data_IF_994278843043
#
_entry.id   IF_994278843043
#
_cell.length_a   1.000
_cell.length_b   1.000
_cell.length_c   1.000
_cell.angle_alpha   90.00
_cell.angle_beta   90.00
_cell.angle_gamma   90.00
#
_symmetry.space_group_name_H-M   'P 1'
#
loop_
_entity.id
_entity.type
_entity.pdbx_description
1 polymer ?
#
# COMPACT_ATOMS: atom_id res chain seq x y z
N UNK A 1 7.34 -18.47 15.79
CA UNK A 1 7.95 -18.45 14.84
C UNK A 1 8.85 -17.37 14.45
N UNK A 2 9.56 -17.31 13.86
CA UNK A 2 10.66 -16.01 13.29
C UNK A 2 10.35 -15.89 11.90
N UNK A 3 9.98 -14.50 11.53
CA UNK A 3 9.16 -13.73 10.07
C UNK A 3 10.76 -12.69 9.82
N UNK A 4 10.65 -12.47 8.75
CA UNK A 4 11.19 -11.57 7.96
C UNK A 4 10.38 -10.74 7.16
N UNK A 5 10.57 -9.24 7.10
CA UNK A 5 9.91 -8.88 6.49
C UNK A 5 10.90 -7.83 5.46
N UNK A 6 10.71 -8.06 4.02
CA UNK A 6 11.04 -7.39 3.19
C UNK A 6 10.01 -6.68 2.27
N UNK A 7 10.94 -5.16 2.31
CA UNK A 7 10.18 -4.15 1.52
C UNK A 7 11.46 -3.73 0.32
N UNK A 8 11.12 -2.71 -0.59
CA UNK A 8 12.07 -1.49 -1.22
C UNK A 8 12.36 -0.53 -0.18
N UNK A 9 11.62 0.04 0.23
CA UNK A 9 11.62 1.31 1.07
C UNK A 9 11.17 0.85 2.43
N UNK A 10 11.56 0.93 3.92
CA UNK A 10 10.49 1.17 5.03
C UNK A 10 11.67 1.18 6.27
N UNK A 11 10.81 1.76 7.02
CA UNK A 11 9.31 2.30 7.18
C UNK A 11 9.27 3.44 5.64
N UNK A 12 8.03 3.72 5.01
CA UNK A 12 7.85 4.97 4.42
C UNK A 12 6.27 5.59 4.74
N UNK A 13 6.09 6.54 4.26
CA UNK A 13 4.45 7.56 4.72
C UNK A 13 3.38 6.95 4.67
N UNK A 14 3.69 5.98 3.47
CA UNK A 14 2.26 5.14 3.01
C UNK A 14 2.27 3.69 3.07
N UNK A 15 3.08 3.86 3.85
CA UNK A 15 3.47 2.07 4.59
C UNK A 15 2.83 1.67 5.65
N UNK A 16 1.67 2.46 6.35
CA UNK A 16 1.46 1.92 7.87
C UNK A 16 0.78 0.85 7.78
N UNK A 17 0.55 0.60 6.66
CA UNK A 17 0.02 -0.85 6.47
C UNK A 17 0.97 -1.79 6.94
N UNK A 18 2.17 -2.06 6.33
CA UNK A 18 2.91 -3.06 6.64
C UNK A 18 2.97 -2.95 7.89
N UNK A 19 3.45 -1.67 8.78
CA UNK A 19 3.45 -1.64 10.22
C UNK A 19 2.66 -2.08 11.00
N UNK A 20 1.45 -1.89 10.94
CA UNK A 20 0.37 -2.44 11.40
C UNK A 20 0.17 -3.82 11.58
N UNK A 21 0.13 -4.72 10.36
CA UNK A 21 0.73 -5.91 9.96
C UNK A 21 1.89 -6.51 10.61
N UNK A 22 2.76 -5.72 10.66
CA UNK A 22 4.10 -6.13 11.31
C UNK A 22 3.70 -6.24 12.90
N UNK A 23 2.97 -5.15 13.88
CA UNK A 23 3.11 -5.27 14.95
C UNK A 23 2.04 -6.35 15.68
N UNK A 24 0.74 -6.38 14.49
CA UNK A 24 -0.05 -7.40 15.00
C UNK A 24 0.28 -8.73 14.88
N UNK A 25 1.38 -9.38 14.41
CA UNK A 25 2.25 -10.31 14.31
C UNK A 25 2.90 -10.47 15.51
N UNK A 26 3.79 -9.52 16.03
CA UNK A 26 4.31 -9.42 17.18
C UNK A 26 3.09 -9.59 17.89
N UNK A 27 2.18 -8.66 18.31
CA UNK A 27 1.21 -9.17 19.47
C UNK A 27 1.01 -10.49 19.94
N UNK A 28 0.12 -11.01 18.38
CA UNK A 28 0.59 -13.05 18.75
C UNK A 28 1.70 -13.69 18.69
N UNK A 29 2.78 -13.24 19.48
CA UNK A 29 3.95 -13.60 19.69
C UNK A 29 4.97 -13.99 19.34
N UNK A 30 5.19 -13.64 17.56
CA UNK A 30 5.88 -13.85 16.63
C UNK A 30 7.19 -12.82 16.42
N UNK A 31 8.22 -13.41 16.05
CA UNK A 31 9.24 -12.41 16.35
C UNK A 31 9.42 -12.15 14.87
N UNK A 32 10.06 -10.48 13.86
CA UNK A 32 9.59 -9.94 12.61
C UNK A 32 10.98 -9.10 12.61
N UNK A 33 11.70 -9.53 12.02
CA UNK A 33 12.76 -9.08 11.32
C UNK A 33 12.20 -8.26 10.28
N UNK A 34 12.76 -6.90 10.43
CA UNK A 34 12.54 -5.73 9.38
C UNK A 34 14.00 -5.38 8.76
N UNK A 35 13.48 -5.82 7.10
CA UNK A 35 14.39 -5.30 6.04
C UNK A 35 14.08 -4.28 4.82
N UNK A 36 14.58 -3.77 4.73
CA UNK A 36 14.52 -2.79 3.44
C UNK A 36 15.73 -3.07 2.16
N UNK A 37 15.48 -2.93 1.03
CA UNK A 37 16.68 -3.03 0.03
C UNK A 37 16.57 -1.61 0.34
N UNK A 38 16.54 -0.45 0.37
CA UNK A 38 17.05 0.98 0.50
C UNK A 38 17.36 1.73 1.74
N UNK A 39 17.64 2.20 2.23
CA UNK A 39 17.14 2.81 3.54
C UNK A 39 16.11 3.96 3.80
N UNK A 40 15.29 4.17 4.94
CA UNK A 40 14.37 5.23 4.66
C UNK A 40 14.52 6.60 4.05
N UNK A 41 13.74 7.14 3.64
CA UNK A 41 13.60 8.64 3.47
C UNK A 41 13.52 9.32 4.61
N UNK A 42 14.18 11.10 4.50
CA UNK A 42 14.29 11.54 5.71
C UNK A 42 13.23 12.20 5.69
N UNK A 43 12.09 12.04 5.09
CA UNK A 43 10.52 12.42 4.88
C UNK A 43 9.44 12.09 6.14
N UNK A 44 10.01 11.11 7.22
CA UNK A 44 9.14 10.42 7.71
C UNK A 44 8.71 11.59 9.07
N UNK A 45 7.53 11.54 9.34
CA UNK A 45 7.08 12.54 10.78
C UNK A 45 6.11 11.66 12.16
N UNK A 46 5.86 10.35 11.25
CA UNK A 46 5.30 9.44 12.44
C UNK A 46 6.56 9.51 13.49
N UNK A 47 5.84 9.47 14.87
CA UNK A 47 6.99 8.60 15.72
C UNK A 47 7.22 7.12 15.34
N UNK A 48 6.19 6.45 15.38
CA UNK A 48 6.12 5.02 15.07
C UNK A 48 6.99 4.97 13.51
N UNK A 49 6.52 5.53 12.81
CA UNK A 49 8.08 5.36 11.56
C UNK A 49 8.93 5.70 11.86
N UNK A 50 9.91 6.24 12.60
CA UNK A 50 10.81 6.99 13.21
C UNK A 50 11.33 6.06 14.56
N UNK A 51 10.61 4.97 15.24
CA UNK A 51 10.60 3.68 15.64
C UNK A 51 11.13 2.75 15.05
N UNK A 52 10.33 2.67 13.62
CA UNK A 52 11.09 1.01 12.76
C UNK A 52 11.82 1.70 12.19
N UNK A 53 12.17 2.59 11.82
CA UNK A 53 13.32 3.07 10.51
C UNK A 53 14.62 2.74 11.62
N UNK A 54 14.76 2.89 13.30
CA UNK A 54 15.93 2.33 14.09
C UNK A 54 16.16 0.87 14.01
N UNK A 55 15.39 0.20 14.07
CA UNK A 55 15.06 -1.70 14.09
C UNK A 55 14.89 -2.18 12.68
N UNK A 56 14.87 -1.70 11.43
CA UNK A 56 15.06 -1.79 9.92
C UNK A 56 16.56 -2.11 9.37
N UNK A 57 16.61 -3.12 9.42
CA UNK A 57 18.28 -3.16 8.11
C UNK A 57 17.69 -3.28 7.08
N UNK A 58 18.42 -2.22 6.46
CA UNK A 58 18.24 -1.40 5.15
C UNK A 58 19.83 -2.58 4.35
N UNK A 59 19.71 -2.98 3.07
CA UNK A 59 20.46 -4.05 2.46
C UNK A 59 21.51 -3.01 2.00
N UNK A 60 21.13 -2.32 0.90
CA UNK A 60 22.45 -1.30 0.17
C UNK A 60 22.74 -0.01 1.86
N UNK A 61 22.34 -0.23 2.79
CA UNK A 61 22.68 1.26 3.96
C UNK A 61 24.27 1.09 4.10
N UNK A 62 24.75 -0.62 4.02
CA UNK A 62 26.22 -0.60 4.49
C UNK A 62 27.23 -0.98 2.99
N UNK A 63 27.09 -0.15 2.21
CA UNK A 63 28.28 -0.43 1.47
C UNK A 63 28.00 -1.66 0.38
N UNK A 64 28.86 -1.73 -0.72
CA UNK A 64 28.47 -2.87 -2.24
C UNK A 64 29.88 -3.96 -1.68
N UNK A 65 30.32 -3.71 -1.23
CA UNK A 65 31.62 -4.56 -0.25
C UNK A 65 31.36 -5.31 0.53
N UNK A 66 30.26 -5.42 1.02
CA UNK A 66 29.73 -6.17 2.46
C UNK A 66 28.76 -7.14 1.36
N UNK A 67 28.30 -6.74 0.32
CA UNK A 67 27.18 -7.53 -0.62
C UNK A 67 28.42 -8.54 -1.35
N UNK A 68 29.55 -8.10 -1.89
CA UNK A 68 30.38 -8.66 -2.59
C UNK A 68 31.33 -10.03 -1.48
N UNK A 69 31.43 -9.40 -0.67
CA UNK A 69 31.94 -10.93 0.46
C UNK A 69 30.85 -11.55 0.44
N UNK A 70 29.92 -11.52 1.08
CA UNK A 70 28.51 -12.38 1.42
C UNK A 70 28.25 -12.95 -0.11
N UNK A 71 28.02 -12.96 -1.26
CA UNK A 71 28.37 -13.90 -2.60
C UNK A 71 29.56 -14.27 -2.08
N UNK A 72 30.53 -14.34 -2.12
CA UNK A 72 32.02 -14.81 -2.23
C UNK A 72 31.93 -15.75 -1.30
N UNK A 73 31.16 -15.70 -0.03
CA UNK A 73 31.08 -16.55 1.04
C UNK A 73 30.42 -17.36 0.71
N UNK A 74 29.44 -16.92 0.17
CA UNK A 74 27.81 -18.14 -0.43
C UNK A 74 28.45 -19.22 -1.60
N UNK A 75 29.07 -18.56 -2.54
CA UNK A 75 29.62 -19.47 -3.93
C UNK A 75 30.30 -20.08 -3.04
N UNK A 76 31.48 -20.45 -1.63
CA UNK A 76 32.62 -21.25 -1.91
C UNK A 76 32.06 -21.77 -0.87
N UNK A 77 31.07 -21.56 -0.13
CA UNK A 77 30.35 -22.92 0.87
C UNK A 77 29.21 -23.68 0.12
N UNK A 78 28.66 -23.01 -1.05
CA UNK A 78 27.38 -23.63 -1.62
C UNK A 78 27.14 -22.97 -3.01
N UNK A 79 28.27 -23.88 -3.94
CA UNK A 79 28.38 -23.58 -5.16
C UNK A 79 27.31 -24.06 -5.85
N UNK A 80 26.36 -25.04 -5.74
CA UNK A 80 25.54 -25.68 -6.32
C UNK A 80 24.65 -24.78 -6.79
N UNK A 81 23.47 -24.09 -5.63
CA UNK A 81 22.94 -23.45 -4.66
C UNK A 81 23.14 -21.59 -5.28
N UNK A 82 24.37 -21.69 -5.55
CA UNK A 82 24.83 -19.91 -6.10
C UNK A 82 24.56 -20.15 -7.67
N UNK A 83 24.80 -21.42 -8.06
CA UNK A 83 24.36 -21.49 -10.04
C UNK A 83 23.00 -21.53 -9.71
N UNK A 84 21.92 -22.23 -8.89
CA UNK A 84 20.83 -22.00 -9.26
C UNK A 84 20.32 -20.83 -8.44
N UNK A 85 20.67 -20.32 -7.62
CA UNK A 85 20.58 -18.89 -7.61
C UNK A 85 20.21 -17.56 -8.19
N UNK A 86 21.86 -17.31 -8.90
CA UNK A 86 21.95 -16.72 -10.52
C UNK A 86 21.27 -16.97 -11.33
N UNK A 87 20.82 -18.30 -12.03
CA UNK A 87 19.70 -19.04 -12.81
C UNK A 87 18.62 -18.12 -12.40
N UNK A 88 17.92 -18.21 -11.29
CA UNK A 88 16.86 -17.71 -10.87
C UNK A 88 16.86 -16.07 -11.65
N UNK A 89 17.86 -15.24 -10.87
CA UNK A 89 18.32 -13.89 -11.18
C UNK A 89 18.01 -13.95 -12.57
N UNK A 90 18.59 -14.51 -13.56
CA UNK A 90 18.69 -14.30 -14.95
C UNK A 90 17.10 -14.66 -15.56
N UNK A 91 16.57 -15.59 -15.05
CA UNK A 91 15.28 -16.18 -15.38
C UNK A 91 14.20 -14.86 -15.07
N UNK A 92 14.34 -14.28 -14.67
CA UNK A 92 13.66 -12.86 -13.48
C UNK A 92 14.28 -11.94 -14.34
N UNK A 93 15.01 -11.59 -15.11
CA UNK A 93 15.75 -10.64 -15.61
C UNK A 93 15.23 -9.90 -17.23
N UNK A 94 14.41 -10.87 -17.93
CA UNK A 94 13.94 -10.15 -18.77
C UNK A 94 15.18 -10.04 -20.15
N UNK A 95 14.40 -9.38 -21.40
CA UNK A 95 15.27 -9.08 -22.54
C UNK A 95 16.07 -8.38 -22.60
N UNK A 96 16.98 -7.59 -21.93
CA UNK A 96 17.97 -6.39 -21.77
C UNK A 96 18.65 -6.71 -20.90
N UNK A 97 20.18 -5.88 -21.53
CA UNK A 97 21.27 -6.01 -20.86
C UNK A 97 21.07 -4.86 -19.39
N UNK A 98 20.08 -4.14 -19.19
CA UNK A 98 20.17 -3.51 -18.16
C UNK A 98 19.36 -3.76 -16.98
N UNK A 99 18.37 -4.89 -17.13
CA UNK A 99 17.38 -5.47 -16.70
C UNK A 99 18.78 -7.22 -16.31
N UNK A 100 19.59 -7.54 -16.93
CA UNK A 100 20.55 -8.29 -16.20
C UNK A 100 21.62 -8.13 -15.32
N UNK A 101 21.96 -6.44 -15.50
CA UNK A 101 22.73 -5.81 -14.77
C UNK A 101 21.72 -5.53 -13.39
N UNK A 102 20.80 -4.95 -13.28
CA UNK A 102 20.02 -4.76 -12.13
C UNK A 102 19.66 -6.07 -11.08
N UNK A 103 19.10 -7.54 -12.48
CA UNK A 103 19.04 -8.32 -11.18
C UNK A 103 19.97 -9.12 -10.55
N UNK A 104 21.62 -8.94 -11.39
CA UNK A 104 22.42 -9.22 -10.77
C UNK A 104 22.58 -8.38 -9.52
N UNK A 105 22.56 -7.19 -9.86
CA UNK A 105 22.51 -6.61 -8.24
C UNK A 105 21.88 -7.07 -7.29
N UNK A 106 20.68 -7.60 -7.54
CA UNK A 106 19.24 -8.36 -6.52
C UNK A 106 20.10 -9.48 -6.05
N UNK A 107 21.11 -10.11 -7.06
CA UNK A 107 21.59 -11.51 -6.89
C UNK A 107 22.42 -11.15 -5.33
N UNK A 108 23.64 -10.39 -5.81
CA UNK A 108 24.37 -9.50 -4.47
C UNK A 108 23.47 -9.45 -3.21
N UNK A 109 22.53 -8.80 -3.66
CA UNK A 109 21.74 -8.25 -2.31
C UNK A 109 20.68 -9.54 -1.53
N UNK A 110 20.27 -10.17 -2.09
CA UNK A 110 20.28 -11.53 -2.24
C UNK A 110 21.07 -12.46 -1.22
N UNK A 111 22.41 -12.57 -1.40
CA UNK A 111 23.50 -13.04 -0.66
C UNK A 111 23.71 -12.53 0.50
N UNK A 112 23.76 -11.69 1.13
CA UNK A 112 23.68 -10.57 1.97
C UNK A 112 22.71 -10.82 3.20
N UNK A 113 21.64 -10.68 2.29
CA UNK A 113 20.61 -10.98 3.23
C UNK A 113 20.28 -12.51 3.66
N UNK A 114 20.45 -13.40 2.66
CA UNK A 114 20.42 -14.93 3.31
C UNK A 114 21.45 -15.02 4.50
N UNK A 115 22.05 -14.50 4.02
CA UNK A 115 23.28 -14.78 5.56
C UNK A 115 22.78 -14.24 6.63
N UNK A 116 22.05 -13.14 6.62
CA UNK A 116 21.31 -12.43 7.23
C UNK A 116 20.36 -12.92 8.54
N UNK A 117 19.30 -13.73 7.07
CA UNK A 117 18.17 -14.39 7.42
C UNK A 117 18.81 -15.38 8.40
N UNK A 118 19.53 -16.09 8.20
CA UNK A 118 20.35 -17.48 8.55
C UNK A 118 20.88 -17.04 10.21
N UNK A 119 21.64 -16.52 10.34
CA UNK A 119 21.98 -15.87 11.02
C UNK A 119 20.83 -15.17 12.56
N UNK A 120 19.44 -15.04 11.87
CA UNK A 120 18.43 -14.92 12.51
C UNK A 120 17.73 -16.06 12.95
N UNK A 121 18.41 -17.35 12.41
CA UNK A 121 17.31 -18.38 12.00
C UNK A 121 15.54 -18.11 11.57
N UNK A 122 15.29 -17.09 10.52
CA UNK A 122 14.36 -16.84 10.46
C UNK A 122 13.81 -17.95 9.49
N UNK A 123 12.53 -18.50 9.79
CA UNK A 123 11.58 -19.79 9.02
C UNK A 123 10.59 -19.28 7.89
N UNK A 124 10.57 -18.14 7.66
CA UNK A 124 10.10 -17.27 6.79
C UNK A 124 10.28 -16.33 6.05
N UNK A 125 10.33 -15.99 5.13
CA UNK A 125 10.22 -14.56 4.71
C UNK A 125 9.19 -14.15 4.00
N UNK A 126 8.56 -12.85 4.13
CA UNK A 126 7.71 -12.39 3.54
C UNK A 126 7.79 -10.90 2.77
N UNK A 127 7.20 -10.59 1.46
CA UNK A 127 8.26 -9.60 0.84
C UNK A 127 6.25 -8.40 0.37
N UNK A 128 6.69 -7.42 0.83
CA UNK A 128 5.66 -6.30 -0.19
C UNK A 128 5.93 -5.72 -0.93
N UNK A 129 5.07 -5.60 -1.83
CA UNK A 129 5.10 -5.28 -3.39
C UNK A 129 5.72 -7.11 -4.51
N UNK A 130 5.16 -7.18 -5.42
CA UNK A 130 5.15 -7.59 -6.28
C UNK A 130 6.36 -7.58 -7.25
N UNK A 131 7.13 -6.57 -6.76
CA UNK A 131 8.50 -5.83 -7.91
C UNK A 131 9.81 -6.45 -6.90
N UNK A 132 10.61 -5.61 -6.90
CA UNK A 132 12.15 -5.97 -6.45
C UNK A 132 12.15 -6.57 -5.42
N UNK A 133 11.39 -6.79 -3.76
CA UNK A 133 11.47 -7.41 -3.09
C UNK A 133 11.10 -8.67 -3.52
N UNK A 134 10.05 -9.30 -4.06
CA UNK A 134 9.67 -10.31 -4.25
C UNK A 134 10.50 -11.36 -5.33
N UNK A 135 11.54 -9.92 -6.11
CA UNK A 135 13.18 -10.69 -6.83
C UNK A 135 14.11 -11.07 -5.91
N UNK A 136 13.84 -10.38 -5.12
CA UNK A 136 14.85 -10.85 -4.00
C UNK A 136 15.05 -11.66 -3.22
N UNK A 137 13.94 -11.91 -2.46
CA UNK A 137 12.86 -12.90 -1.69
C UNK A 137 13.15 -14.23 -3.12
N UNK A 138 12.76 -14.22 -4.16
CA UNK A 138 12.96 -15.88 -4.85
C UNK A 138 14.04 -16.42 -5.03
N UNK A 139 14.90 -14.69 -4.95
CA UNK A 139 16.58 -15.33 -5.53
C UNK A 139 17.30 -15.67 -4.07
N UNK A 140 17.06 -15.27 -3.03
CA UNK A 140 17.09 -15.67 -1.72
C UNK A 140 16.62 -17.67 -1.65
N UNK A 141 15.60 -17.50 -1.89
CA UNK A 141 14.87 -19.15 -1.67
C UNK A 141 15.48 -20.13 -2.61
N UNK A 142 15.73 -19.69 -3.78
CA UNK A 142 16.65 -20.70 -4.75
C UNK A 142 17.84 -20.93 -4.19
N UNK A 143 18.70 -20.14 -3.56
CA UNK A 143 20.45 -20.45 -3.00
C UNK A 143 20.12 -20.35 -1.62
N UNK A 144 18.99 -21.57 -1.37
CA UNK A 144 18.66 -22.29 -0.06
C UNK A 144 18.51 -21.40 1.57
N UNK A 145 17.92 -20.49 1.10
CA UNK A 145 16.94 -19.99 2.14
C UNK A 145 15.51 -20.34 2.16
N UNK A 146 14.66 -19.46 3.43
CA UNK A 146 13.26 -19.91 3.73
C UNK A 146 12.65 -19.68 2.58
N UNK A 147 11.04 -20.58 2.99
CA UNK A 147 10.27 -20.66 2.05
C UNK A 147 9.62 -19.02 2.16
N UNK A 148 8.98 -18.34 0.72
CA UNK A 148 8.49 -16.98 1.08
C UNK A 148 7.44 -16.73 0.16
N UNK A 149 6.75 -15.65 1.03
CA UNK A 149 5.35 -15.46 0.28
C UNK A 149 5.75 -13.70 0.20
N UNK A 150 4.83 -13.00 -0.64
CA UNK A 150 4.70 -11.90 -0.84
C UNK A 150 3.15 -11.45 -1.44
N UNK A 151 2.53 -9.68 -0.37
CA UNK A 151 1.92 -9.37 -1.26
C UNK A 151 2.05 -8.17 -2.51
N UNK A 152 0.61 -8.41 -3.18
CA UNK A 152 0.56 -7.11 -4.27
C UNK A 152 -0.26 -6.52 -3.67
N UNK A 153 0.08 -4.91 -3.86
CA UNK A 153 -1.03 -4.03 -3.53
C UNK A 153 -1.38 -3.33 -4.46
N UNK A 154 -1.24 -3.42 -5.51
CA UNK A 154 -1.67 -2.20 -6.82
C UNK A 154 -1.71 -2.12 -7.98
N UNK A 155 -1.33 -1.33 -9.00
CA UNK A 155 -1.48 -0.74 -10.18
C UNK A 155 0.18 -1.27 -10.46
N UNK A 156 1.13 -0.76 -9.70
CA UNK A 156 2.76 -0.83 -10.13
C UNK A 156 2.43 -2.56 -10.39
N UNK A 157 2.57 -3.26 -10.19
CA UNK A 157 2.87 -4.71 -10.53
C UNK A 157 1.50 -5.25 -11.76
N UNK A 158 0.52 -4.75 -11.70
CA UNK A 158 0.03 -5.15 -12.94
C UNK A 158 -0.16 -4.37 -14.77
N UNK A 159 0.64 -2.67 -14.43
CA UNK A 159 0.97 -2.24 -15.28
C UNK A 159 2.17 -2.96 -15.95
N UNK A 160 3.28 -3.43 -15.25
CA UNK A 160 3.86 -4.03 -16.25
C UNK A 160 4.43 -5.39 -15.66
N UNK A 161 3.60 -6.51 -15.83
CA UNK A 161 3.97 -7.70 -15.04
C UNK A 161 4.76 -8.76 -15.75
N UNK A 162 4.84 -8.46 -16.97
CA UNK A 162 5.79 -9.50 -17.73
C UNK A 162 6.96 -8.65 -17.41
N UNK A 163 7.61 -7.41 -17.52
CA UNK A 163 8.90 -6.86 -17.33
C UNK A 163 8.77 -7.16 -15.66
N UNK A 164 8.28 -7.55 -14.98
CA UNK A 164 8.53 -7.69 -13.84
C UNK A 164 8.82 -8.88 -13.30
N UNK A 165 8.64 -10.12 -14.65
CA UNK A 165 8.71 -11.08 -14.08
C UNK A 165 7.59 -11.84 -13.12
N UNK A 166 6.09 -11.40 -12.93
CA UNK A 166 5.29 -11.65 -11.63
C UNK A 166 5.15 -13.30 -11.84
N UNK A 167 4.76 -13.73 -12.95
CA UNK A 167 4.54 -15.25 -13.05
C UNK A 167 5.56 -16.04 -12.79
N UNK A 168 6.77 -15.68 -13.12
CA UNK A 168 7.76 -16.42 -12.36
C UNK A 168 8.37 -16.62 -10.90
N UNK A 169 7.37 -15.15 -10.43
CA UNK A 169 7.64 -15.12 -8.79
C UNK A 169 6.66 -15.83 -8.01
N UNK A 170 5.58 -16.04 -8.77
CA UNK A 170 4.05 -16.65 -8.18
C UNK A 170 4.68 -18.37 -8.24
N UNK A 171 4.93 -18.21 -9.37
CA UNK A 171 5.45 -19.78 -9.35
C UNK A 171 6.50 -20.44 -8.37
N UNK A 172 7.40 -19.61 -8.08
CA UNK A 172 8.48 -19.94 -7.03
C UNK A 172 8.31 -19.36 -5.45
N UNK A 173 6.80 -18.67 -5.15
CA UNK A 173 6.60 -18.46 -4.10
C UNK A 173 5.83 -19.17 -3.26
N UNK A 174 5.67 -19.67 -1.94
CA UNK A 174 4.83 -20.48 -1.20
C UNK A 174 3.64 -20.06 -1.60
N UNK A 175 2.90 -18.78 -1.28
CA UNK A 175 2.13 -18.02 -1.63
C UNK A 175 1.97 -17.11 -1.99
N UNK A 176 1.30 -16.27 -2.59
CA UNK A 176 0.87 -14.93 -2.66
C UNK A 176 -0.34 -14.44 -2.33
N UNK A 177 -0.80 -12.71 -1.78
CA UNK A 177 -1.24 -12.78 -1.29
C UNK A 177 -1.78 -11.40 -2.02
N UNK A 178 -3.50 -11.53 -3.11
CA UNK A 178 -3.75 -10.25 -3.49
C UNK A 178 -4.70 -9.31 -2.11
N UNK A 179 -4.64 -8.12 -2.09
CA UNK A 179 -4.99 -6.87 -1.22
C UNK A 179 -6.55 -6.69 -1.34
N UNK A 180 -7.41 -7.56 -2.41
CA UNK A 180 -8.17 -7.66 -3.27
C UNK A 180 -8.87 -8.44 -3.69
N UNK A 181 -10.40 -9.18 -4.06
CA UNK A 181 -11.01 -9.90 -4.76
C UNK A 181 -10.29 -9.52 -6.82
N UNK A 182 -10.27 -8.12 -6.91
CA UNK A 182 -9.98 -7.70 -8.19
C UNK A 182 -8.28 -7.95 -8.19
N UNK A 183 -7.27 -7.90 -6.78
CA UNK A 183 -5.62 -7.68 -6.56
C UNK A 183 -5.76 -9.19 -7.78
N UNK A 184 -6.46 -10.63 -6.30
CA UNK A 184 -6.58 -11.50 -6.85
C UNK A 184 -6.64 -12.01 -8.13
N UNK A 185 -7.57 -11.58 -9.01
CA UNK A 185 -8.18 -11.98 -10.42
C UNK A 185 -7.10 -11.38 -11.40
N UNK A 186 -6.55 -10.64 -11.01
CA UNK A 186 -4.98 -10.13 -11.59
C UNK A 186 -4.24 -10.76 -11.63
N UNK A 187 -3.42 -11.42 -10.42
CA UNK A 187 -2.82 -12.50 -9.86
C UNK A 187 -2.91 -13.64 -10.79
N UNK A 188 -4.24 -14.01 -11.05
CA UNK A 188 -4.66 -15.39 -11.33
C UNK A 188 -3.98 -15.08 -13.14
N UNK A 189 -4.76 -14.09 -13.51
CA UNK A 189 -4.50 -13.52 -14.74
C UNK A 189 -3.42 -13.75 -15.48
N UNK A 190 -2.42 -13.28 -14.77
CA UNK A 190 -0.73 -13.26 -14.61
C UNK A 190 0.01 -14.28 -14.47
N UNK A 191 -0.54 -15.74 -13.98
CA UNK A 191 0.03 -16.93 -13.56
C UNK A 191 -0.35 -17.87 -14.11
N UNK A 192 0.00 -19.32 -14.28
CA UNK A 192 -0.39 -20.67 -14.70
C UNK A 192 -1.39 -20.67 -14.00
N UNK A 193 -2.07 -21.46 -14.22
CA UNK A 193 -3.25 -22.93 -13.79
C UNK A 193 -3.19 -22.98 -12.72
N UNK A 194 -1.97 -24.02 -12.87
CA UNK A 194 -1.40 -24.53 -12.09
C UNK A 194 -1.04 -23.88 -10.71
N UNK A 195 -0.79 -22.89 -10.61
CA UNK A 195 -0.34 -21.81 -9.48
C UNK A 195 -1.72 -21.24 -8.74
N UNK A 196 -2.99 -21.25 -9.77
CA UNK A 196 -4.07 -20.48 -8.82
C UNK A 196 -4.24 -20.93 -7.62
N UNK A 197 -4.31 -21.94 -6.86
CA UNK A 197 -4.16 -22.63 -5.53
C UNK A 197 -3.35 -21.54 -4.30
N UNK A 198 -1.98 -20.68 -5.08
CA UNK A 198 -1.23 -20.43 -4.39
C UNK A 198 -1.72 -19.27 -4.17
N UNK A 199 -2.60 -18.79 -4.88
CA UNK A 199 -2.87 -16.57 -5.01
C UNK A 199 -4.33 -16.91 -4.00
N UNK A 200 -3.85 -16.12 -2.81
CA UNK A 200 -4.66 -16.09 -1.70
C UNK A 200 -5.34 -15.06 -1.83
N UNK A 201 -6.50 -14.54 -0.61
CA UNK A 201 -6.57 -13.59 -0.80
C UNK A 201 -6.90 -12.96 0.60
N UNK A 202 -5.54 -11.98 1.05
CA UNK A 202 -5.20 -11.23 2.39
C UNK A 202 -5.47 -9.63 2.93
N UNK A 203 -6.66 -9.36 3.02
CA UNK A 203 -6.67 -7.66 2.65
C UNK A 203 -5.87 -6.88 3.77
N UNK A 204 -5.36 -5.93 3.35
CA UNK A 204 -4.90 -4.85 4.24
C UNK A 204 -5.80 -4.02 5.43
N UNK A 205 -5.52 -3.78 6.20
CA UNK A 205 -6.14 -3.29 7.52
C UNK A 205 -5.90 -2.28 8.25
N UNK A 206 -6.90 -1.55 8.99
CA UNK A 206 -6.20 -0.30 9.81
C UNK A 206 -6.15 -1.13 11.21
N UNK A 207 -5.80 -0.58 12.25
CA UNK A 207 -5.37 -0.19 13.80
C UNK A 207 -6.66 -0.26 14.24
N UNK A 208 -6.25 -0.46 15.91
CA UNK A 208 -7.29 0.06 16.77
C UNK A 208 -7.49 1.34 17.33
N UNK A 209 -6.24 2.03 16.49
CA UNK A 209 -6.43 3.46 16.97
C UNK A 209 -7.16 3.79 15.94
N UNK A 210 -7.68 3.27 14.87
CA UNK A 210 -9.15 3.75 14.34
C UNK A 210 -10.26 2.64 14.62
N UNK A 211 -10.53 1.52 14.97
CA UNK A 211 -11.02 0.43 15.36
C UNK A 211 -11.97 0.74 16.43
N UNK A 212 -10.75 0.75 17.87
CA UNK A 212 -11.15 0.81 19.66
C UNK A 212 -11.85 2.23 19.91
N UNK A 213 -11.94 3.74 18.73
CA UNK A 213 -12.55 4.41 19.28
C UNK A 213 -14.04 4.80 18.55
N UNK A 214 -14.69 5.55 19.74
CA UNK A 214 -16.18 5.57 19.40
C UNK A 214 -15.58 6.89 17.72
N UNK A 215 -15.95 6.45 16.32
CA UNK A 215 -16.41 7.85 15.95
C UNK A 215 -17.16 8.71 16.18
N UNK A 216 -16.77 9.96 16.02
CA UNK A 216 -17.48 11.71 16.32
C UNK A 216 -18.57 11.03 15.19
N UNK A 217 -19.93 11.84 16.07
CA UNK A 217 -20.51 11.91 14.82
C UNK A 217 -20.73 13.00 13.51
N UNK A 218 -21.18 12.81 12.54
CA UNK A 218 -20.73 13.28 11.18
C UNK A 218 -20.77 14.81 11.76
N UNK A 219 -20.11 15.91 11.79
CA UNK A 219 -20.40 17.48 11.98
C UNK A 219 -21.86 18.09 11.14
N UNK A 220 -22.69 17.93 12.05
CA UNK A 220 -23.82 19.14 11.39
C UNK A 220 -23.28 20.23 11.36
N UNK A 221 -24.13 20.22 9.77
CA UNK A 221 -23.30 21.70 9.25
C UNK A 221 -22.25 21.66 8.53
N UNK A 222 -21.15 20.96 8.58
CA UNK A 222 -20.12 20.70 7.97
C UNK A 222 -20.08 20.47 6.59
N UNK A 223 -19.36 21.20 5.62
CA UNK A 223 -19.10 21.20 4.01
C UNK A 223 -17.81 20.69 3.91
N UNK A 224 -16.82 20.24 5.26
CA UNK A 224 -15.66 19.94 4.61
C UNK A 224 -15.30 18.66 3.93
N UNK A 225 -14.32 18.78 2.94
CA UNK A 225 -14.30 17.15 2.23
C UNK A 225 -12.88 17.41 2.82
N UNK A 226 -12.07 16.22 2.77
CA UNK A 226 -10.92 15.65 2.80
C UNK A 226 -10.59 14.90 2.23
N UNK A 227 -9.26 14.81 1.45
CA UNK A 227 -8.57 14.38 0.50
C UNK A 227 -7.04 13.58 1.45
N UNK A 228 -6.76 12.57 1.13
CA UNK A 228 -5.40 11.91 1.66
C UNK A 228 -4.69 11.91 0.65
N UNK A 229 -3.71 12.12 -0.14
CA UNK A 229 -3.16 11.07 -1.39
C UNK A 229 -1.86 11.52 -1.49
N UNK A 230 -0.82 10.89 -2.02
CA UNK A 230 0.63 11.55 -2.85
C UNK A 230 -0.15 12.66 -3.76
N UNK A 231 0.62 13.45 -4.28
CA UNK A 231 0.26 14.53 -4.80
C UNK A 231 0.88 13.72 -6.26
N UNK A 232 0.65 12.83 -6.99
CA UNK A 232 0.80 12.28 -8.26
C UNK A 232 0.02 12.51 -9.45
N UNK A 233 0.08 11.96 -10.68
CA UNK A 233 -0.51 12.03 -12.05
C UNK A 233 -1.92 11.06 -11.42
N UNK A 234 -1.24 9.63 -10.64
CA UNK A 234 -2.25 8.63 -10.42
C UNK A 234 -3.77 9.01 -9.69
N UNK A 235 -3.86 10.01 -8.72
CA UNK A 235 -4.79 10.46 -7.68
C UNK A 235 -5.60 11.43 -8.67
N UNK A 236 -5.25 11.94 -9.50
CA UNK A 236 -6.40 12.38 -9.99
C UNK A 236 -6.57 14.10 -9.66
N UNK A 237 -6.16 14.28 -9.27
CA UNK A 237 -5.94 15.55 -8.07
C UNK A 237 -6.21 16.98 -8.78
N UNK A 238 -5.80 17.44 -10.05
CA UNK A 238 -6.44 18.38 -11.05
C UNK A 238 -8.24 17.94 -11.35
N UNK A 239 -8.56 17.06 -11.38
CA UNK A 239 -9.91 17.14 -11.45
C UNK A 239 -10.66 17.18 -10.21
N UNK A 240 -10.20 16.85 -9.02
CA UNK A 240 -10.83 17.54 -7.90
C UNK A 240 -10.65 19.25 -8.06
N UNK A 241 -9.59 19.88 -8.36
CA UNK A 241 -9.62 20.84 -8.23
C UNK A 241 -10.18 21.74 -9.45
N UNK A 242 -10.84 21.23 -10.89
CA UNK A 242 -11.62 21.25 -11.40
C UNK A 242 -12.89 21.10 -11.29
N UNK A 243 -13.48 20.10 -10.58
CA UNK A 243 -14.55 20.27 -9.59
C UNK A 243 -14.93 21.49 -8.04
N UNK A 244 -13.82 21.61 -7.79
CA UNK A 244 -14.29 22.54 -6.72
C UNK A 244 -14.48 23.91 -7.73
N UNK A 245 -14.14 24.67 -8.40
CA UNK A 245 -14.41 25.51 -9.49
C UNK A 245 -15.70 25.45 -9.98
N UNK A 246 -16.44 24.18 -10.21
CA UNK A 246 -17.20 24.09 -11.11
C UNK A 246 -18.67 24.15 -9.74
N UNK A 247 -18.36 23.18 -8.50
CA UNK A 247 -19.65 24.05 -7.21
C UNK A 247 -19.05 25.24 -6.69
N UNK A 248 -18.25 25.90 -6.98
CA UNK A 248 -18.07 27.38 -6.19
C UNK A 248 -18.58 27.86 -7.54
N UNK A 249 -18.52 28.03 -8.75
CA UNK A 249 -19.21 28.70 -10.02
C UNK A 249 -20.80 28.26 -9.73
N UNK A 250 -21.52 27.34 -9.39
CA UNK A 250 -23.03 26.73 -8.73
C UNK A 250 -23.30 27.57 -7.35
N UNK A 251 -22.93 28.27 -6.63
CA UNK A 251 -22.45 28.90 -5.59
C UNK A 251 -22.72 27.66 -4.01
N UNK A 252 -22.42 27.25 -4.53
CA UNK A 252 -21.72 26.21 -3.57
C UNK A 252 -20.90 26.13 -2.36
N UNK A 253 -20.90 26.07 -0.81
CA UNK A 253 -20.47 26.45 0.01
C UNK A 253 -19.38 25.05 0.70
N UNK A 254 -18.37 25.08 0.35
CA UNK A 254 -17.40 23.84 0.67
C UNK A 254 -16.40 24.31 0.84
N UNK A 255 -15.71 23.40 1.34
CA UNK A 255 -13.55 23.91 1.73
C UNK A 255 -12.94 22.25 1.32
N UNK A 256 -12.05 21.99 0.58
CA UNK A 256 -11.37 21.26 0.98
C UNK A 256 -9.99 21.23 0.91
N UNK A 257 -9.52 20.40 2.03
CA UNK A 257 -8.30 20.12 2.49
C UNK A 257 -7.37 18.47 1.64
N UNK A 258 -6.88 19.08 1.02
CA UNK A 258 -5.44 18.05 0.52
C UNK A 258 -4.87 18.17 1.42
N UNK A 259 -4.38 16.46 1.90
CA UNK A 259 -3.38 16.13 2.52
C UNK A 259 -2.02 15.50 2.33
N UNK A 260 -0.63 15.21 1.65
CA UNK A 260 0.29 14.75 1.37
C UNK A 260 1.12 15.86 0.78
N UNK A 261 2.11 15.34 -0.26
CA UNK A 261 3.24 15.79 -1.13
C UNK A 261 3.56 14.64 -2.39
N UNK A 262 3.95 15.79 -3.01
CA UNK A 262 4.24 14.98 -4.49
C UNK A 262 4.64 15.74 -5.97
N UNK A 263 5.25 14.92 -6.63
CA UNK A 263 5.37 15.88 -7.95
C UNK A 263 4.69 17.09 -8.64
N UNK A 264 3.71 16.60 -8.08
CA UNK A 264 2.34 17.83 -9.00
C UNK A 264 2.07 18.93 -7.97
N UNK A 265 2.60 19.18 -6.70
CA UNK A 265 2.51 20.11 -6.15
C UNK A 265 2.39 21.67 -6.36
N UNK A 266 3.60 21.46 -6.61
CA UNK A 266 3.73 23.19 -8.01
C UNK A 266 2.61 23.38 -8.64
N UNK A 267 2.42 22.22 -9.46
CA UNK A 267 1.23 22.55 -10.03
C UNK A 267 0.17 22.93 -9.94
N UNK A 268 -0.65 21.80 -8.81
CA UNK A 268 -1.98 22.08 -7.82
C UNK A 268 -1.64 23.38 -7.22
N UNK A 269 -0.69 23.84 -6.68
CA UNK A 269 -0.92 25.32 -6.03
C UNK A 269 -1.22 26.26 -7.11
N UNK A 270 -0.44 26.29 -8.46
CA UNK A 270 -0.62 27.09 -9.80
C UNK A 270 -1.85 27.52 -9.97
N UNK A 271 -2.24 26.07 -10.17
CA UNK A 271 -3.92 25.64 -10.55
C UNK A 271 -5.23 26.21 -9.47
N UNK A 272 -4.61 26.10 -8.39
CA UNK A 272 -6.09 26.57 -7.45
C UNK A 272 -5.81 28.10 -7.62
N UNK A 273 -4.69 28.97 -7.40
CA UNK A 273 -4.34 30.29 -7.82
C UNK A 273 -5.22 30.79 -9.42
N UNK A 274 -4.53 30.17 -10.31
CA UNK A 274 -5.29 30.65 -11.76
C UNK A 274 -7.12 30.20 -11.84
N UNK A 275 -7.59 29.62 -10.41
CA UNK A 275 -8.82 29.17 -10.53
C UNK A 275 -9.56 30.40 -9.92
N UNK A 276 -9.00 31.06 -8.85
CA UNK A 276 -9.07 31.32 -7.35
C UNK A 276 -10.11 30.75 -6.33
N UNK A 277 -9.37 29.80 -6.36
CA UNK A 277 -10.00 28.74 -5.22
C UNK A 277 -8.97 28.63 -4.14
N UNK A 278 -8.41 29.81 -3.97
CA UNK A 278 -7.69 29.45 -2.26
C UNK A 278 -8.10 29.80 -0.61
N UNK A 279 -9.49 30.09 -0.94
CA UNK A 279 -10.41 30.17 0.09
C UNK A 279 -11.02 28.79 -0.17
N UNK A 280 -11.37 28.17 -0.64
CA UNK A 280 -11.94 26.88 -0.52
C UNK A 280 -10.97 25.52 -0.59
N UNK A 281 -9.60 25.53 -1.17
CA UNK A 281 -9.16 24.30 -1.33
C UNK A 281 -7.34 24.56 -0.80
N UNK A 282 -7.13 23.84 0.14
CA UNK A 282 -6.08 23.98 0.57
C UNK A 282 -4.55 22.82 0.78
N UNK A 283 -3.23 22.64 -0.13
CA UNK A 283 -2.29 21.67 0.06
C UNK A 283 -1.88 21.84 1.88
N UNK A 284 -1.99 21.29 2.72
CA UNK A 284 -1.79 21.18 4.23
C UNK A 284 -0.24 20.47 4.31
N UNK A 285 0.22 19.51 3.09
CA UNK A 285 1.40 19.23 2.86
C UNK A 285 1.48 17.53 3.72
N UNK A 286 2.54 17.15 4.47
CA UNK A 286 2.29 15.38 4.54
C UNK A 286 2.43 15.55 6.00
N UNK A 287 1.00 14.91 6.56
CA UNK A 287 0.32 15.20 8.16
C UNK A 287 0.63 13.83 8.85
N UNK A 288 0.51 14.04 10.37
CA UNK A 288 0.77 12.62 11.32
C UNK A 288 -0.80 11.83 11.22
N UNK A 289 -0.14 10.63 11.45
CA UNK A 289 -1.90 9.96 11.52
C UNK A 289 -2.82 10.14 12.41
N UNK A 290 -2.55 11.41 13.21
CA UNK A 290 -3.35 11.94 14.48
C UNK A 290 -3.75 12.99 13.97
N UNK A 291 -2.89 13.62 13.26
CA UNK A 291 -3.58 15.18 12.32
C UNK A 291 -4.42 14.27 10.78
N UNK A 292 -3.77 13.43 10.54
CA UNK A 292 -4.99 13.20 9.40
C UNK A 292 -6.41 12.34 10.13
N UNK A 293 -6.35 11.84 11.05
CA UNK A 293 -8.36 11.44 11.44
C UNK A 293 -8.54 12.75 12.60
N UNK A 294 -7.81 13.74 12.87
CA UNK A 294 -8.54 15.04 13.45
C UNK A 294 -9.16 15.88 11.68
N UNK A 295 -8.36 15.64 10.83
CA UNK A 295 -9.43 15.92 9.67
C UNK A 295 -10.01 15.18 9.36
N UNK A 296 -9.97 14.52 9.12
CA UNK A 296 -11.38 13.24 9.28
C UNK A 296 -12.41 12.83 9.76
N UNK A 297 -12.07 13.57 11.09
CA UNK A 297 -13.43 13.51 12.19
C UNK A 297 -14.51 14.90 11.65
N UNK A 298 -13.59 16.33 10.64
CA UNK A 298 -14.12 17.14 11.11
C UNK A 298 -14.89 17.53 9.73
N UNK A 299 -14.45 16.24 8.44
CA UNK A 299 -14.90 16.14 7.49
C UNK A 299 -16.56 15.57 7.30
N UNK A 300 -17.28 16.21 6.17
CA UNK A 300 -18.30 15.93 5.64
C UNK A 300 -18.43 14.42 5.26
N UNK A 301 -17.28 14.43 4.12
CA UNK A 301 -16.74 13.06 3.70
C UNK A 301 -15.66 13.10 2.96
N UNK A 302 -15.06 12.49 2.77
CA UNK A 302 -13.20 11.94 2.25
C UNK A 302 -13.81 11.46 0.84
N UNK A 303 -12.51 12.46 0.16
CA UNK A 303 -13.06 12.56 -1.71
C UNK A 303 -11.40 11.77 -2.14
N UNK A 304 -11.87 10.93 -2.85
CA UNK A 304 -10.13 10.62 -3.71
C UNK A 304 -10.38 9.71 -4.68
N UNK A 305 -10.24 10.64 -5.98
CA UNK A 305 -10.85 10.55 -7.78
C UNK A 305 -9.88 10.13 -8.71
N UNK A 306 -9.11 8.97 -7.57
CA UNK A 306 -7.61 8.32 -8.73
C UNK A 306 -7.73 7.84 -9.94
N UNK A 307 -7.12 7.78 -10.73
CA UNK A 307 -6.94 6.59 -11.81
C UNK A 307 -6.69 5.73 -11.63
N UNK A 308 -5.93 4.83 -11.03
CA UNK A 308 -4.95 3.86 -10.47
C UNK A 308 -5.07 3.52 -9.21
N UNK A 309 -5.84 2.46 -8.63
CA UNK A 309 -5.17 2.06 -7.36
C UNK A 309 -4.87 0.23 -6.99
N UNK A 310 -4.71 -0.28 -5.79
CA UNK A 310 -5.19 -1.45 -5.80
C UNK A 310 -6.37 -1.01 -4.86
N UNK A 311 -6.31 -1.38 -3.60
CA UNK A 311 -7.40 -0.77 -2.40
C UNK A 311 -6.78 0.06 -1.58
N UNK A 312 -7.14 1.27 -1.67
CA UNK A 312 -6.92 2.68 -0.43
C UNK A 312 -6.75 2.41 1.13
N UNK A 313 -5.78 2.36 1.52
CA UNK A 313 -6.05 1.93 2.92
C UNK A 313 -6.52 3.61 3.69
N UNK A 314 -6.30 4.76 2.99
CA UNK A 314 -6.88 5.80 3.57
C UNK A 314 -8.37 6.23 3.29
N UNK A 315 -8.82 5.03 2.07
CA UNK A 315 -10.57 4.91 2.30
C UNK A 315 -11.23 4.49 3.74
N UNK A 316 -10.09 3.00 4.03
CA UNK A 316 -10.50 2.26 4.99
C UNK A 316 -10.57 3.42 6.62
N UNK A 317 -9.66 4.30 6.55
CA UNK A 317 -9.26 4.98 7.49
C UNK A 317 -10.05 6.37 7.79
N UNK A 318 -10.78 6.12 6.45
CA UNK A 318 -12.22 7.46 6.34
C UNK A 318 -13.44 6.50 6.88
N UNK A 319 -13.39 5.61 6.21
CA UNK A 319 -14.95 4.79 6.75
C UNK A 319 -15.19 4.42 8.21
N UNK A 320 -13.44 4.30 8.72
CA UNK A 320 -13.25 3.79 10.56
C UNK A 320 -13.64 4.70 10.88
N UNK A 321 -13.66 6.11 10.49
CA UNK A 321 -14.58 6.84 11.35
C UNK A 321 -15.73 7.54 10.79
N UNK A 322 -16.22 7.05 10.37
CA UNK A 322 -17.52 6.71 9.94
C UNK A 322 -18.08 8.02 8.83
N UNK A 323 -16.85 8.23 8.14
CA UNK A 323 -16.99 8.87 6.96
C UNK A 323 -17.61 8.87 5.70
N UNK A 324 -18.26 9.39 5.31
CA UNK A 324 -18.87 8.47 3.55
C UNK A 324 -17.24 8.92 2.71
N UNK A 325 -17.79 8.22 1.90
CA UNK A 325 -16.40 7.98 0.69
C UNK A 325 -17.02 8.67 -0.47
N UNK A 326 -16.64 9.41 -1.02
CA UNK A 326 -16.81 10.00 -2.39
C UNK A 326 -15.13 9.09 -3.16
N UNK A 327 -15.14 8.24 -4.23
CA UNK A 327 -14.42 7.50 -4.82
C UNK A 327 -14.20 7.22 -6.18
N UNK A 328 -13.38 6.99 -6.89
CA UNK A 328 -13.81 6.36 -8.44
C UNK A 328 -14.02 4.76 -8.53
N UNK A 329 -14.68 4.29 -8.99
CA UNK A 329 -15.01 3.08 -9.71
C UNK A 329 -13.47 2.38 -10.12
N UNK A 330 -12.78 2.48 -9.32
CA UNK A 330 -11.42 1.46 -9.53
C UNK A 330 -10.87 0.26 -9.16
N UNK A 331 -10.38 -0.50 -9.44
CA UNK A 331 -9.60 -1.86 -9.01
C UNK A 331 -10.46 -2.24 -7.58
N UNK A 332 -9.81 -2.40 -6.76
CA UNK A 332 -10.63 -3.15 -5.14
C UNK A 332 -11.40 -1.96 -4.43
N UNK A 333 -12.00 -0.60 -5.22
CA UNK A 333 -12.68 0.25 -4.31
C UNK A 333 -13.76 -0.33 -3.69
N UNK A 334 -14.25 -0.78 -5.61
CA UNK A 334 -16.26 -1.31 -5.24
C UNK A 334 -16.68 -2.48 -4.34
N UNK A 335 -15.34 -3.43 -3.90
CA UNK A 335 -15.42 -3.95 -2.75
C UNK A 335 -15.54 -3.79 -1.57
N UNK A 336 -15.44 -2.24 -1.46
CA UNK A 336 -15.65 -1.71 0.32
C UNK A 336 -16.41 -0.34 0.08
N UNK A 337 -16.46 0.25 -1.42
CA UNK A 337 -17.67 1.32 -1.29
C UNK A 337 -17.98 1.26 -2.03
N UNK A 338 -19.82 1.76 -1.84
CA UNK A 338 -21.14 1.50 -2.84
C UNK A 338 -21.91 2.39 -2.52
N UNK A 339 -22.92 2.59 -3.20
CA UNK A 339 -24.27 3.65 -2.60
C UNK A 339 -24.40 3.52 -0.95
N UNK A 340 -24.12 2.13 -0.30
CA UNK A 340 -24.77 2.39 1.10
C UNK A 340 -23.61 3.16 1.97
N UNK A 341 -22.62 2.97 1.51
CA UNK A 341 -21.11 3.96 2.62
C UNK A 341 -21.02 5.51 2.24
N UNK A 342 -21.23 5.68 0.42
CA UNK A 342 -20.45 6.86 -0.56
C UNK A 342 -20.90 6.95 -1.53
N UNK A 343 -20.34 7.65 -2.56
CA UNK A 343 -20.53 7.89 -3.63
C UNK A 343 -19.14 6.68 -4.96
N UNK A 344 -19.92 5.94 -5.65
CA UNK A 344 -18.43 5.61 -6.38
C UNK A 344 -19.06 6.32 -8.09
N UNK A 345 -17.72 7.01 -8.02
CA UNK A 345 -17.94 7.65 -9.72
C UNK A 345 -16.99 7.09 -10.66
N UNK A 346 -17.25 7.33 -11.88
CA UNK A 346 -16.18 6.64 -13.03
C UNK A 346 -14.86 7.78 -12.97
N UNK A 347 -13.72 6.79 -13.36
CA UNK A 347 -12.33 7.67 -13.09
C UNK A 347 -12.17 8.47 -14.58
N UNK A 348 -11.92 9.48 -14.40
CA UNK A 348 -11.97 10.46 -15.11
C UNK A 348 -13.19 11.68 -15.32
N UNK A 349 -13.96 11.11 -14.82
CA UNK A 349 -15.36 12.40 -14.84
C UNK A 349 -15.51 13.15 -13.84
N UNK A 350 -15.34 14.64 -14.39
CA UNK A 350 -15.30 15.67 -13.43
C UNK A 350 -16.77 15.78 -13.56
N UNK A 351 -17.61 15.28 -14.16
CA UNK A 351 -18.94 15.93 -14.13
C UNK A 351 -19.00 14.95 -12.84
N UNK A 352 -19.64 13.93 -12.92
CA UNK A 352 -19.60 12.80 -12.11
C UNK A 352 -19.40 13.07 -10.64
N UNK A 353 -18.26 13.52 -10.23
CA UNK A 353 -17.56 14.10 -9.14
C UNK A 353 -18.08 15.39 -8.75
N UNK A 354 -18.48 16.25 -9.55
CA UNK A 354 -19.24 17.24 -8.87
C UNK A 354 -20.22 16.91 -8.76
N UNK A 355 -21.68 16.27 -9.32
CA UNK A 355 -22.58 15.59 -9.11
C UNK A 355 -22.36 14.72 -7.54
N UNK A 356 -21.44 14.26 -7.12
CA UNK A 356 -21.07 13.41 -6.11
C UNK A 356 -20.82 14.00 -4.89
N UNK A 357 -19.62 15.08 -5.13
CA UNK A 357 -19.93 15.92 -3.60
C UNK A 357 -20.89 17.00 -3.92
N UNK A 358 -21.91 17.38 -4.54
CA UNK A 358 -22.90 18.29 -4.56
C UNK A 358 -24.28 17.70 -3.91
N UNK A 359 -24.33 16.22 -3.99
CA UNK A 359 -24.87 15.00 -3.73
C UNK A 359 -24.63 15.23 -1.82
N UNK A 360 -23.25 14.67 -1.91
CA UNK A 360 -22.93 14.87 -0.74
C UNK A 360 -23.09 15.88 0.69
N UNK A 361 -22.80 17.04 -0.55
CA UNK A 361 -23.63 18.51 0.44
C UNK A 361 -24.99 18.76 0.70
N UNK A 362 -25.57 17.98 0.13
CA UNK A 362 -27.15 18.33 -0.06
C UNK A 362 -27.72 17.16 1.25
N UNK A 363 -27.21 16.05 1.12
CA UNK A 363 -27.07 14.72 2.04
C UNK A 363 -27.62 15.10 3.37
N UNK A 364 -28.87 14.95 4.34
CA UNK A 364 -29.09 14.92 5.62
C UNK A 364 -28.20 14.74 6.74
N UNK A 365 -27.93 15.03 7.74
CA UNK A 365 -26.85 14.71 9.10
C UNK A 365 -27.25 13.37 9.25
N UNK A 366 -28.49 12.72 9.52
CA UNK A 366 -29.13 11.05 9.53
C UNK A 366 -28.50 10.59 8.24
N UNK A 367 -28.73 10.80 6.92
CA UNK A 367 -28.44 9.73 6.18
C UNK A 367 -26.52 9.60 5.99
N UNK A 368 -26.25 10.48 6.08
CA UNK A 368 -24.57 11.20 6.34
C UNK A 368 -23.94 10.12 7.54
N UNK A 369 -24.56 9.85 8.46
CA UNK A 369 -24.20 8.90 9.90
C UNK A 369 -24.68 7.43 9.01
N UNK A 370 -25.58 7.29 8.78
CA UNK A 370 -26.53 6.01 8.01
C UNK A 370 -24.83 5.69 7.54
N UNK A 371 -24.65 6.39 6.09
CA UNK A 371 -23.89 5.92 5.31
C UNK A 371 -22.42 5.30 5.81
N UNK A 372 -22.20 6.35 6.83
CA UNK A 372 -20.76 6.61 8.14
C UNK A 372 -20.70 4.95 8.58
N UNK A 373 -21.85 4.64 9.68
CA UNK A 373 -21.64 3.51 10.11
C UNK A 373 -21.94 2.35 9.41
N UNK A 374 -22.76 2.15 8.49
CA UNK A 374 -22.15 1.22 6.83
C UNK A 374 -20.74 0.91 6.91
N UNK A 375 -20.45 2.30 6.14
CA UNK A 375 -19.01 2.02 5.98
C UNK A 375 -17.91 1.12 7.08
N UNK A 376 -18.40 1.82 8.21
CA UNK A 376 -17.29 1.46 9.24
C UNK A 376 -17.71 0.18 10.02
N UNK A 377 -18.65 -0.61 9.54
CA UNK A 377 -18.61 -1.85 9.58
C UNK A 377 -18.46 -3.25 8.57
N UNK A 378 -18.26 -2.29 7.53
CA UNK A 378 -17.43 -3.04 6.76
C UNK A 378 -15.68 -2.91 7.14
N UNK A 379 -15.36 -2.19 7.28
CA UNK A 379 -14.04 -1.82 7.80
C UNK A 379 -13.84 -3.02 8.87
N UNK A 380 -14.40 -2.86 9.66
CA UNK A 380 -14.37 -3.91 10.94
C UNK A 380 -14.84 -4.96 10.90
N UNK A 381 -15.63 -5.71 9.94
CA UNK A 381 -15.38 -6.67 8.90
C UNK A 381 -14.45 -7.69 8.62
N UNK A 382 -13.84 -7.10 7.57
CA UNK A 382 -12.90 -6.85 6.38
C UNK A 382 -11.81 -6.52 6.57
N UNK A 383 -11.30 -5.63 7.36
CA UNK A 383 -10.03 -4.42 7.10
C UNK A 383 -9.61 -4.68 8.71
N UNK A 384 -9.55 -5.65 9.22
CA UNK A 384 -9.02 -5.50 10.76
C UNK A 384 -7.56 -5.70 10.50
N UNK A 385 -6.43 -5.25 10.92
CA UNK A 385 -5.09 -5.44 10.83
C UNK A 385 -4.68 -7.00 11.57
N UNK A 386 -5.74 -6.81 12.97
CA UNK A 386 -5.08 -7.93 13.85
C UNK A 386 -5.85 -9.63 13.05
N UNK A 387 -7.12 -9.40 12.27
CA UNK A 387 -7.34 -10.77 11.66
C UNK A 387 -6.80 -11.10 10.78
N UNK A 388 -6.68 -10.44 10.05
CA UNK A 388 -5.66 -10.44 8.60
C UNK A 388 -4.40 -10.62 8.99
N UNK A 389 -4.01 -9.58 9.76
CA UNK A 389 -2.39 -10.48 10.51
C UNK A 389 -2.51 -12.48 10.85
N UNK A 390 -3.69 -12.52 11.23
CA UNK A 390 -3.76 -13.86 11.85
C UNK A 390 -4.06 -14.75 10.36
N UNK A 391 -4.85 -14.35 9.45
CA UNK A 391 -4.84 -15.11 8.23
C UNK A 391 -3.53 -15.38 7.49
N UNK A 392 -3.14 -14.90 7.14
CA UNK A 392 -1.64 -14.44 7.05
C UNK A 392 -0.44 -15.42 7.53
N UNK A 393 -0.63 -15.57 8.84
CA UNK A 393 -0.12 -16.41 9.81
C UNK A 393 -0.63 -17.50 9.80
N UNK A 394 -1.64 -18.34 9.57
CA UNK A 394 -2.14 -19.62 8.87
C UNK A 394 -1.57 -19.85 7.91
N UNK A 395 -1.46 -19.16 6.63
CA UNK A 395 -1.17 -19.17 5.31
C UNK A 395 0.57 -19.52 5.59
N UNK A 396 1.16 -19.04 6.51
CA UNK A 396 2.40 -19.04 6.33
C UNK A 396 3.07 -20.44 7.07
N UNK A 397 1.79 -20.53 8.05
CA UNK A 397 2.21 -21.89 9.25
C UNK A 397 1.94 -23.15 8.16
N UNK A 398 0.81 -23.22 6.97
CA UNK A 398 0.57 -24.64 6.34
C UNK A 398 1.81 -25.24 5.98
N UNK A 399 1.85 -26.71 5.55
CA UNK A 399 2.71 -27.29 5.17
C UNK A 399 3.20 -27.47 3.67
N UNK A 400 3.91 -26.86 3.15
CA UNK A 400 4.64 -26.60 1.75
C UNK A 400 3.87 -28.18 1.17
#
# INVERSE_FOLDING_TARGET
MRLAYLCNLYPAVSHSFVRREIEAIENAGHEVGRFSLRPARADLKDEADLREERITEAVLGKGVVRLVRSSFALIVSSPVKSAESLGMAYRLSGPGFRSKIRHFAYWLEAAWLLRRLRQLNVEHLHAHFGTNPAAVAAIVHAWGGPPFSFTVHGPDEFDAPVALALQQKIAAAKFVAGISSYGRSQLMRWSSFADWDKIKLVRCGVDGGYLDVDPDPSPVGSTEFVCVARLSSQKGLPLLVGACQRLRDDGQQFTVTIIGDGELRDALEADIRRRGLEQSVRLVGICSASEIRAHLRRARAFVLPSFAEGLPVVIMEALAQARPVIATAVAGIPELVDGECGWLVPAGSEDALVEAMTDALRCSAEDLAKKGAVGRGRVMEMHCSITNAKELLELIAEPL
#
